data_IF_090908131199
#
_entry.id   IF_090908131199
#
_cell.length_a   1.000
_cell.length_b   1.000
_cell.length_c   1.000
_cell.angle_alpha   90.00
_cell.angle_beta   90.00
_cell.angle_gamma   90.00
#
_symmetry.space_group_name_H-M   'P 1'
#
loop_
_entity.id
_entity.type
_entity.pdbx_description
1 polymer ?
#
# COMPACT_ATOMS: atom_id res chain seq x y z
N UNK A 1 -9.54 4.59 -16.46
CA UNK A 1 -8.16 4.49 -15.79
C UNK A 1 -6.90 5.22 -16.29
N UNK A 2 -5.93 5.44 -15.53
CA UNK A 2 -5.12 6.96 -16.08
C UNK A 2 -3.84 5.89 -15.79
N UNK A 3 -3.27 4.65 -17.01
CA UNK A 3 -2.44 3.89 -16.51
C UNK A 3 -1.26 4.65 -16.16
N UNK A 4 -0.71 5.89 -16.73
CA UNK A 4 0.47 6.09 -16.29
C UNK A 4 1.02 6.67 -14.86
N UNK A 5 -0.25 6.82 -13.88
CA UNK A 5 -0.58 7.32 -12.48
C UNK A 5 -0.06 6.12 -12.06
N UNK A 6 -0.88 4.87 -12.47
CA UNK A 6 -1.00 3.67 -11.88
C UNK A 6 0.36 2.64 -11.80
N UNK A 7 0.96 2.80 -12.89
CA UNK A 7 2.46 2.81 -13.15
C UNK A 7 3.58 3.52 -12.24
N UNK A 8 3.22 4.81 -12.05
CA UNK A 8 4.00 5.27 -11.00
C UNK A 8 3.85 5.17 -9.74
N UNK A 9 2.60 5.00 -9.61
CA UNK A 9 2.16 4.55 -8.08
C UNK A 9 2.88 3.17 -7.59
N UNK A 10 2.65 2.40 -8.80
CA UNK A 10 2.94 0.89 -8.37
C UNK A 10 4.58 0.91 -8.24
N UNK A 11 5.18 1.70 -8.82
CA UNK A 11 6.98 2.19 -8.53
C UNK A 11 7.40 2.36 -7.51
N UNK A 12 6.44 3.49 -6.80
CA UNK A 12 6.82 4.00 -5.98
C UNK A 12 5.96 3.07 -4.61
N UNK A 13 5.45 2.46 -4.55
CA UNK A 13 4.96 1.48 -3.66
C UNK A 13 6.01 -0.02 -3.18
N UNK A 14 6.41 -0.37 -4.74
CA UNK A 14 7.39 -1.16 -4.81
C UNK A 14 8.67 -0.67 -4.40
N UNK A 15 8.94 -0.15 -4.46
CA UNK A 15 10.92 0.50 -3.99
C UNK A 15 10.34 0.67 -2.65
N UNK A 16 9.12 1.13 -1.96
CA UNK A 16 9.07 1.65 -0.32
C UNK A 16 9.17 0.49 0.31
N UNK A 17 8.12 -0.81 -0.73
CA UNK A 17 7.89 -2.10 0.29
C UNK A 17 9.06 -2.71 -0.12
N UNK A 18 10.58 -2.76 -0.94
CA UNK A 18 11.43 -3.58 -0.95
C UNK A 18 12.15 -2.88 0.18
N UNK A 19 12.59 -1.37 0.33
CA UNK A 19 13.21 -0.82 1.27
C UNK A 19 12.83 -1.41 2.80
N UNK A 20 11.16 -1.79 2.69
CA UNK A 20 10.53 -1.99 4.22
C UNK A 20 10.56 -3.42 4.07
N UNK A 21 10.85 -4.31 3.74
CA UNK A 21 11.35 -5.60 3.50
C UNK A 21 12.55 -5.60 3.92
N UNK A 22 13.61 -4.91 3.34
CA UNK A 22 15.37 -5.10 3.52
C UNK A 22 15.69 -4.67 4.71
N UNK A 23 15.63 -3.42 5.19
CA UNK A 23 15.68 -2.44 6.01
C UNK A 23 14.67 -2.78 6.96
N UNK A 24 13.31 -3.09 7.23
CA UNK A 24 12.39 -3.25 8.07
C UNK A 24 12.71 -3.32 9.80
N UNK A 25 13.44 -4.51 9.30
CA UNK A 25 14.13 -5.41 10.55
C UNK A 25 14.87 -4.32 11.60
N UNK A 26 15.65 -3.51 11.00
CA UNK A 26 17.34 -3.00 10.92
C UNK A 26 16.49 -1.58 11.25
N UNK A 27 15.57 -1.15 11.29
CA UNK A 27 15.46 0.29 11.10
C UNK A 27 15.45 1.07 12.62
N UNK A 28 16.42 0.89 12.71
CA UNK A 28 16.96 1.89 14.17
C UNK A 28 16.13 3.51 13.72
N UNK A 29 14.91 3.49 13.80
CA UNK A 29 13.95 4.76 13.87
C UNK A 29 15.10 6.00 14.26
N UNK A 30 14.72 6.88 12.81
CA UNK A 30 14.63 7.89 12.82
C UNK A 30 12.99 8.52 12.44
N UNK A 31 12.12 7.72 12.79
CA UNK A 31 10.69 8.30 12.69
C UNK A 31 9.83 7.79 13.66
N UNK A 32 9.85 7.89 15.05
CA UNK A 32 9.03 7.90 15.65
C UNK A 32 7.90 6.77 15.53
N UNK A 33 7.91 5.71 15.91
CA UNK A 33 6.41 4.23 15.47
C UNK A 33 6.65 3.27 14.86
N UNK A 34 7.59 3.47 13.50
CA UNK A 34 7.55 2.49 12.78
C UNK A 34 8.08 1.19 13.67
N UNK A 35 9.21 1.08 14.34
CA UNK A 35 9.95 -0.05 15.17
C UNK A 35 9.00 -0.32 15.81
N UNK A 36 7.78 -0.50 16.81
CA UNK A 36 7.28 -0.96 16.98
C UNK A 36 5.86 -1.27 16.22
N UNK A 37 5.54 -0.58 14.66
CA UNK A 37 4.49 -1.18 13.90
C UNK A 37 5.05 -2.30 13.38
N UNK A 38 6.86 -2.35 12.97
CA UNK A 38 7.02 -3.93 12.24
C UNK A 38 7.35 -4.67 12.96
N UNK A 39 8.05 -4.25 14.40
CA UNK A 39 8.02 -5.54 15.22
C UNK A 39 6.92 -6.34 15.68
N UNK A 40 5.87 -5.72 15.96
CA UNK A 40 4.30 -5.89 16.61
C UNK A 40 3.96 -7.62 15.37
N UNK A 41 3.21 -8.33 16.34
CA UNK A 41 2.75 -9.60 15.70
C UNK A 41 1.80 -9.25 14.05
N UNK A 42 1.20 -8.59 13.83
CA UNK A 42 0.46 -7.83 12.73
C UNK A 42 1.58 -7.48 11.96
N UNK A 43 2.79 -7.29 11.81
CA UNK A 43 3.35 -7.02 10.65
C UNK A 43 4.04 -7.90 9.77
N UNK A 44 3.10 -9.79 10.48
CA UNK A 44 3.16 -10.71 9.47
C UNK A 44 1.85 -11.46 9.56
N UNK A 45 1.54 -11.54 8.18
CA UNK A 45 0.15 -12.51 8.59
C UNK A 45 -0.25 -13.68 7.89
N UNK A 46 -0.79 -15.07 8.48
CA UNK A 46 0.04 -15.78 8.50
C UNK A 46 1.67 -16.49 8.56
N UNK A 47 2.86 -15.69 8.70
CA UNK A 47 4.02 -15.70 8.89
C UNK A 47 4.55 -15.12 7.56
N UNK A 48 3.57 -14.77 6.77
CA UNK A 48 4.53 -13.67 5.60
C UNK A 48 4.58 -12.03 6.04
N UNK A 49 5.68 -11.66 6.06
CA UNK A 49 5.66 -9.85 5.95
C UNK A 49 4.74 -9.41 5.30
N UNK A 50 4.32 -8.30 6.07
CA UNK A 50 3.39 -7.22 5.33
C UNK A 50 4.10 -6.72 3.87
N UNK A 51 5.47 -6.84 4.21
CA UNK A 51 6.46 -5.74 2.87
C UNK A 51 6.66 -6.20 1.49
N UNK A 52 6.62 -8.19 1.90
CA UNK A 52 6.71 -8.92 1.12
C UNK A 52 4.68 -8.93 0.00
N UNK A 53 4.29 -8.97 0.51
CA UNK A 53 2.67 -8.95 0.37
C UNK A 53 2.57 -7.22 -0.37
N UNK A 54 3.17 -6.36 -0.23
CA UNK A 54 3.31 -5.23 -0.73
C UNK A 54 3.90 -5.13 -1.90
N UNK A 55 5.39 -5.61 -2.14
CA UNK A 55 6.25 -5.75 -2.96
C UNK A 55 5.01 -6.76 -4.30
N UNK A 56 4.41 -7.57 -3.44
CA UNK A 56 3.59 -8.35 -4.49
C UNK A 56 2.68 -7.86 -5.03
N UNK A 57 1.80 -7.00 -4.45
CA UNK A 57 0.87 -6.28 -5.27
C UNK A 57 1.29 -4.99 -6.19
N UNK A 58 2.78 -4.71 -5.72
CA UNK A 58 3.10 -3.36 -6.75
C UNK A 58 3.63 -3.63 -7.81
N UNK A 59 4.20 -5.17 -7.69
CA UNK A 59 4.69 -5.51 -8.69
C UNK A 59 3.39 -6.18 -10.34
N UNK A 60 2.77 -7.16 -9.46
CA UNK A 60 1.57 -7.70 -10.05
C UNK A 60 0.58 -6.41 -10.84
N UNK A 61 0.48 -5.24 -9.78
CA UNK A 61 -0.38 -4.10 -10.70
C UNK A 61 0.23 -3.49 -11.29
N UNK A 62 1.88 -3.08 -11.76
CA UNK A 62 2.44 -2.88 -12.74
C UNK A 62 2.66 -3.49 -14.14
N UNK A 63 2.61 -4.69 -13.58
CA UNK A 63 2.94 -6.00 -14.57
C UNK A 63 1.76 -5.68 -15.56
N UNK A 64 0.41 -6.21 -14.91
CA UNK A 64 -1.06 -6.35 -15.20
C UNK A 64 -1.31 -4.77 -15.88
N UNK A 65 -0.93 -3.65 -15.47
CA UNK A 65 -1.11 -2.67 -16.03
C UNK A 65 -0.24 -2.21 -17.68
N UNK A 66 0.80 -3.11 -17.60
CA UNK A 66 1.22 -3.15 -18.82
C UNK A 66 0.72 -4.12 -19.64
N UNK A 67 0.19 -5.51 -19.48
CA UNK A 67 -0.38 -6.15 -20.44
C UNK A 67 -1.80 -6.19 -20.56
N UNK A 68 -2.45 -4.83 -19.82
CA UNK A 68 -3.76 -4.55 -20.00
C UNK A 68 -5.15 -5.37 -19.76
N UNK A 69 -4.48 -6.30 -18.46
CA UNK A 69 -5.24 -6.71 -17.56
C UNK A 69 -5.84 -6.45 -16.78
N UNK A 70 -6.90 -5.24 -16.84
CA UNK A 70 -8.02 -4.64 -16.14
C UNK A 70 -8.32 -5.29 -15.39
N UNK A 71 -9.00 -6.27 -15.94
CA UNK A 71 -10.23 -7.16 -14.94
C UNK A 71 -9.57 -8.12 -13.93
N UNK A 72 -8.78 -8.97 -14.25
CA UNK A 72 -7.34 -9.08 -13.07
C UNK A 72 -7.40 -8.05 -11.96
N UNK A 73 -6.44 -7.18 -12.52
CA UNK A 73 -5.99 -5.74 -11.41
C UNK A 73 -7.21 -5.06 -10.74
N UNK A 74 -8.79 -4.93 -11.08
CA UNK A 74 -10.26 -5.00 -10.33
C UNK A 74 -9.70 -5.82 -9.35
N UNK A 75 -10.07 -7.02 -9.70
CA UNK A 75 -10.28 -8.29 -8.13
C UNK A 75 -9.10 -8.12 -7.16
N UNK A 76 -8.07 -8.04 -8.10
CA UNK A 76 -7.25 -7.77 -7.04
C UNK A 76 -6.89 -6.54 -5.89
N UNK A 77 -7.34 -5.81 -6.42
CA UNK A 77 -7.17 -4.28 -5.75
C UNK A 77 -8.57 -4.54 -5.02
N UNK A 78 -9.73 -4.66 -5.13
CA UNK A 78 -10.39 -4.81 -4.05
C UNK A 78 -9.71 -5.85 -3.11
N UNK A 79 -8.72 -6.80 -2.83
CA UNK A 79 -8.59 -7.77 -1.40
C UNK A 79 -7.94 -6.59 -1.39
N UNK A 80 -6.34 -6.42 -1.86
CA UNK A 80 -5.62 -5.58 -1.13
C UNK A 80 -5.82 -3.86 -0.68
N UNK A 81 -7.19 -3.40 -1.14
CA UNK A 81 -8.01 -2.17 0.02
C UNK A 81 -8.43 -3.34 0.91
N UNK A 82 -9.30 -3.96 0.97
CA UNK A 82 -9.56 -4.51 2.10
C UNK A 82 -8.14 -4.40 3.02
N UNK A 83 -7.53 -5.34 2.41
CA UNK A 83 -5.93 -5.61 3.68
C UNK A 83 -5.67 -3.99 3.86
N UNK A 84 -5.32 -3.23 2.90
CA UNK A 84 -5.14 -2.18 3.70
C UNK A 84 -5.84 -0.85 4.65
N UNK A 85 -6.97 -1.32 4.81
CA UNK A 85 -8.02 -0.93 5.70
C UNK A 85 -7.93 -1.51 7.23
N UNK A 86 -7.77 -2.50 6.80
CA UNK A 86 -7.46 -3.55 7.70
C UNK A 86 -5.78 -2.84 8.52
N UNK A 87 -5.02 -2.82 8.22
CA UNK A 87 -3.78 -2.64 8.76
C UNK A 87 -3.93 -1.22 8.95
N UNK A 88 -4.20 -0.15 8.60
CA UNK A 88 -4.29 0.97 9.10
C UNK A 88 -5.48 1.16 9.81
N UNK A 89 -6.47 0.45 10.27
CA UNK A 89 -7.12 -0.03 11.62
C UNK A 89 -6.38 -0.37 12.89
N UNK A 90 -5.32 -1.34 12.68
CA UNK A 90 -4.26 -1.90 13.51
C UNK A 90 -3.64 -0.43 14.08
N UNK A 91 -2.63 0.09 12.82
CA UNK A 91 -1.79 1.06 13.14
C UNK A 91 -2.87 2.47 14.20
N UNK A 92 -4.10 2.23 13.77
CA UNK A 92 -4.62 3.57 14.75
C UNK A 92 -5.13 3.29 15.91
N UNK A 93 -5.75 2.03 16.27
CA UNK A 93 -7.41 1.67 16.76
C UNK A 93 -6.53 0.83 18.34
N UNK A 94 -5.34 -0.22 17.63
CA UNK A 94 -4.56 -1.24 18.24
C UNK A 94 -3.14 -0.76 18.74
N UNK A 95 -2.43 -0.40 18.15
CA UNK A 95 -1.20 0.21 18.08
C UNK A 95 -0.98 1.29 18.68
N UNK A 96 -1.80 1.98 18.12
CA UNK A 96 -1.92 3.83 17.99
C UNK A 96 -0.62 4.46 18.18
N UNK A 97 -0.04 4.12 16.89
CA UNK A 97 1.52 3.89 16.56
C UNK A 97 1.76 4.65 15.28
N UNK A 98 2.31 5.32 14.61
CA UNK A 98 2.16 5.54 13.21
C UNK A 98 3.25 5.83 12.17
N UNK A 99 3.51 4.70 11.68
CA UNK A 99 4.15 4.40 10.68
C UNK A 99 4.57 5.02 8.91
N UNK A 100 5.16 6.05 8.82
CA UNK A 100 4.84 7.02 7.52
C UNK A 100 4.78 5.96 6.47
N UNK A 101 5.84 5.10 6.09
CA UNK A 101 6.49 4.40 5.33
C UNK A 101 5.31 3.34 5.13
N UNK A 102 4.84 3.00 5.80
CA UNK A 102 3.66 2.03 5.81
C UNK A 102 2.24 2.68 5.20
N UNK A 103 2.09 3.90 6.09
CA UNK A 103 0.93 4.96 5.42
C UNK A 103 0.98 4.96 4.32
N UNK A 104 2.25 5.67 3.85
CA UNK A 104 2.39 5.82 2.30
C UNK A 104 2.14 4.60 1.67
N UNK A 105 2.56 3.08 1.86
CA UNK A 105 2.18 2.29 0.76
C UNK A 105 0.92 2.12 1.07
N UNK A 106 -0.35 1.92 2.48
CA UNK A 106 -1.42 1.71 2.40
C UNK A 106 -1.79 2.45 1.63
N UNK A 107 -1.88 4.01 1.73
CA UNK A 107 -2.79 5.15 0.67
C UNK A 107 -2.37 4.55 -0.77
N UNK A 108 -0.92 4.64 -1.01
CA UNK A 108 -0.84 3.86 -2.70
C UNK A 108 -1.41 2.72 -2.99
N UNK A 109 -1.92 2.39 -2.41
CA UNK A 109 -2.87 0.46 -2.55
C UNK A 109 -4.50 1.37 -2.78
N UNK A 110 -4.94 2.21 -1.94
CA UNK A 110 -6.08 2.66 -2.10
C UNK A 110 -6.71 4.26 -2.86
N UNK A 111 -4.89 4.98 -3.61
CA UNK A 111 -5.25 5.83 -4.74
C UNK A 111 -5.47 4.66 -5.93
N UNK A 112 -4.40 3.51 -5.79
CA UNK A 112 -4.70 2.72 -7.13
C UNK A 112 -5.99 1.79 -7.83
N UNK A 113 -7.03 1.75 -6.28
CA UNK A 113 -8.12 1.16 -6.36
C UNK A 113 -9.51 2.20 -6.42
N UNK A 114 -9.02 3.58 -6.16
CA UNK A 114 -9.98 4.75 -6.98
C UNK A 114 -9.37 5.17 -8.49
N UNK A 115 -8.25 4.66 -8.27
CA UNK A 115 -7.89 5.48 -9.82
C UNK A 115 -8.91 4.25 -10.96
N UNK A 116 -8.49 2.86 -10.76
CA UNK A 116 -9.01 1.48 -11.31
C UNK A 116 -10.89 1.56 -11.20
N UNK A 117 -11.34 1.67 -10.31
CA UNK A 117 -12.90 1.83 -10.42
C UNK A 117 -13.44 3.27 -10.38
N UNK A 118 -12.77 4.47 -11.07
CA UNK A 118 -12.95 5.15 -11.79
C UNK A 118 -13.70 6.57 -10.34
N UNK A 119 -12.86 6.61 -9.65
CA UNK A 119 -13.39 7.61 -8.49
C UNK A 119 -12.82 9.17 -8.84
N UNK A 120 -12.03 9.24 -9.73
CA UNK A 120 -11.62 10.49 -9.95
C UNK A 120 -12.47 12.20 -9.96
N UNK A 121 -14.01 11.65 -10.44
CA UNK A 121 -14.81 12.50 -10.33
C UNK A 121 -14.96 13.48 -9.08
N UNK A 122 -14.57 12.57 -7.76
CA UNK A 122 -14.99 13.17 -6.74
C UNK A 122 -13.89 14.03 -5.74
N UNK A 123 -12.96 13.33 -6.12
CA UNK A 123 -11.93 13.57 -5.65
C UNK A 123 -11.31 15.06 -5.80
N UNK A 124 -10.95 15.43 -7.18
CA UNK A 124 -11.24 16.47 -7.50
C UNK A 124 -12.19 17.86 -7.22
N UNK A 125 -13.23 17.62 -6.46
CA UNK A 125 -14.10 18.62 -5.91
C UNK A 125 -13.55 18.47 -4.72
N UNK A 126 -12.54 17.82 -3.33
CA UNK A 126 -11.94 17.87 -2.65
C UNK A 126 -11.22 18.52 -1.89
N UNK A 127 -10.28 18.46 -2.91
CA UNK A 127 -8.83 19.32 -2.58
C UNK A 127 -8.83 20.72 -3.61
N UNK A 128 -9.66 21.37 -4.26
CA UNK A 128 -9.92 22.99 -4.40
C UNK A 128 -10.96 23.76 -3.59
N UNK A 129 -10.98 23.35 -2.18
CA UNK A 129 -12.28 24.47 -1.14
C UNK A 129 -10.62 24.73 -0.48
#
# INVERSE_FOLDING_TARGET
MKKKIVIILSLIGLIISTYLYFEGRKINCYLNGCSEVLSSSYSKIFGIENSLLGIFYFFLSGLLTIFNKENILRVISIFSFLFALYLVFIMFFILKKICYNCLIVDISVIIIFILIHNFPKYLSKIFRS
#
